data_IF_459138672094
#
_entry.id   IF_459138672094
#
_cell.length_a   1.000
_cell.length_b   1.000
_cell.length_c   1.000
_cell.angle_alpha   90.00
_cell.angle_beta   90.00
_cell.angle_gamma   90.00
#
_symmetry.space_group_name_H-M   'P 1'
#
loop_
_entity.id
_entity.type
_entity.pdbx_description
1 polymer ?
#
# COMPACT_ATOMS: atom_id res chain seq x y z
N UNK A 1 3.62 21.09 7.00
CA UNK A 1 3.59 19.76 6.05
C UNK A 1 2.91 18.90 6.31
N UNK A 2 1.59 18.64 5.66
CA UNK A 2 0.55 17.60 6.12
C UNK A 2 0.87 16.27 6.07
N UNK A 3 0.66 15.07 6.45
CA UNK A 3 0.70 14.06 6.51
C UNK A 3 -0.58 13.44 6.06
N UNK A 4 -0.64 12.48 4.68
CA UNK A 4 -1.17 11.78 4.01
C UNK A 4 -1.24 10.50 4.26
N UNK A 5 -2.02 9.58 4.06
CA UNK A 5 -1.77 8.21 3.90
C UNK A 5 -2.87 7.74 2.24
N UNK A 6 -1.81 7.09 1.54
CA UNK A 6 -2.08 6.69 0.37
C UNK A 6 -2.48 5.40 0.42
N UNK A 7 -3.80 4.77 0.22
CA UNK A 7 -4.13 3.37 0.06
C UNK A 7 -4.05 3.05 -1.56
N UNK A 8 -3.24 2.11 -1.52
CA UNK A 8 -2.71 1.62 -3.15
C UNK A 8 -3.48 0.31 -3.47
N UNK A 9 -5.00 0.06 -3.77
CA UNK A 9 -5.03 -1.42 -4.01
C UNK A 9 -4.54 -2.53 -4.87
N UNK A 10 -4.06 -3.40 -4.30
CA UNK A 10 -3.23 -4.70 -4.89
C UNK A 10 -4.03 -6.19 -5.59
N UNK A 11 -3.67 -6.50 -6.76
CA UNK A 11 -4.12 -7.76 -7.31
C UNK A 11 -3.46 -8.47 -7.69
N UNK A 12 -3.28 -9.72 -7.40
CA UNK A 12 -1.67 -10.87 -7.26
C UNK A 12 -3.15 -12.37 -8.11
N UNK A 13 -2.14 -12.85 -8.93
CA UNK A 13 -2.58 -14.25 -9.50
C UNK A 13 -2.45 -15.31 -8.32
N UNK A 14 -3.41 -16.15 -7.66
CA UNK A 14 -2.99 -16.92 -6.89
C UNK A 14 -2.68 -18.23 -7.63
N UNK A 15 -1.28 -19.10 -7.31
CA UNK A 15 -0.55 -19.82 -7.58
C UNK A 15 -1.67 -20.87 -7.56
N UNK A 16 -2.15 -21.32 -8.50
CA UNK A 16 -3.05 -22.86 -8.61
C UNK A 16 -4.30 -22.90 -8.83
N UNK A 17 -4.91 -21.59 -9.28
CA UNK A 17 -6.12 -21.32 -9.47
C UNK A 17 -6.44 -20.60 -10.60
N UNK A 18 -6.84 -21.06 -11.95
CA UNK A 18 -6.96 -20.17 -13.13
C UNK A 18 -7.97 -19.06 -13.09
N UNK A 19 -7.87 -18.33 -12.91
CA UNK A 19 -9.11 -17.05 -12.24
C UNK A 19 -8.78 -16.41 -10.92
N UNK A 20 -8.21 -17.54 -10.15
CA UNK A 20 -8.11 -17.38 -8.73
C UNK A 20 -7.22 -15.15 -8.82
N UNK A 21 -7.96 -14.34 -8.00
CA UNK A 21 -7.36 -13.27 -7.74
C UNK A 21 -7.21 -12.76 -6.13
N UNK A 22 -5.96 -12.34 -5.75
CA UNK A 22 -6.16 -11.88 -4.27
C UNK A 22 -5.86 -10.56 -4.30
N UNK A 23 -7.16 -9.86 -3.80
CA UNK A 23 -7.43 -8.64 -3.81
C UNK A 23 -6.60 -8.00 -2.55
N UNK A 24 -5.15 -6.96 -2.24
CA UNK A 24 -4.24 -6.68 -1.26
C UNK A 24 -4.63 -5.03 -1.46
N UNK A 25 -3.99 -4.31 -0.26
CA UNK A 25 -3.69 -2.91 0.04
C UNK A 25 -2.66 -2.80 0.26
N UNK A 26 -1.75 -1.84 -0.37
CA UNK A 26 -0.45 -1.17 0.17
C UNK A 26 -0.56 -0.02 0.61
N UNK A 27 -0.47 0.33 1.94
CA UNK A 27 -0.45 1.39 2.51
C UNK A 27 0.28 2.37 2.72
N UNK A 28 0.86 3.89 2.63
CA UNK A 28 1.91 4.72 2.56
C UNK A 28 1.40 5.85 3.79
N UNK A 29 1.99 5.79 4.35
CA UNK A 29 1.59 7.23 4.97
C UNK A 29 3.11 8.22 4.95
N UNK A 30 2.70 9.54 3.79
CA UNK A 30 3.70 10.34 3.09
C UNK A 30 3.32 12.16 3.79
N UNK A 31 4.62 12.66 4.02
CA UNK A 31 4.49 14.25 3.79
C UNK A 31 4.34 14.61 2.96
N UNK A 32 3.46 15.24 2.64
CA UNK A 32 3.26 16.54 1.42
C UNK A 32 2.27 17.92 1.82
N UNK A 33 2.86 18.76 0.69
CA UNK A 33 2.08 19.76 0.42
C UNK A 33 1.05 19.86 0.22
N UNK A 34 0.14 18.66 -1.01
CA UNK A 34 -0.72 18.67 -1.03
C UNK A 34 -0.86 16.89 -1.85
N UNK A 35 -2.48 16.88 -1.84
CA UNK A 35 -2.36 15.78 -2.06
C UNK A 35 -1.95 14.74 -3.32
N UNK A 36 -1.79 15.54 -4.79
CA UNK A 36 -1.00 15.29 -5.73
C UNK A 36 0.91 14.70 -5.60
N UNK A 37 0.67 16.16 -4.33
CA UNK A 37 2.21 15.18 -4.35
C UNK A 37 2.52 14.39 -3.44
N UNK A 38 1.42 13.88 -2.42
CA UNK A 38 1.25 12.33 -1.62
C UNK A 38 1.13 11.65 -2.49
N UNK A 39 0.54 11.39 -3.61
CA UNK A 39 0.15 10.31 -4.45
C UNK A 39 1.10 10.32 -5.34
N UNK A 40 2.38 11.05 -5.84
CA UNK A 40 3.68 11.08 -6.38
C UNK A 40 4.40 10.30 -5.82
N UNK A 41 4.80 10.41 -4.76
CA UNK A 41 5.85 10.30 -3.64
C UNK A 41 5.78 8.34 -2.76
N UNK A 42 3.72 8.66 -2.85
CA UNK A 42 3.54 7.08 -2.57
C UNK A 42 3.84 6.06 -3.65
N UNK A 43 3.79 6.65 -4.87
CA UNK A 43 3.70 5.62 -6.21
C UNK A 43 5.52 5.15 -6.25
N UNK A 44 6.48 6.23 -6.23
CA UNK A 44 7.76 6.44 -6.57
C UNK A 44 8.07 5.56 -4.92
N UNK A 45 7.62 5.57 -3.84
CA UNK A 45 8.07 4.62 -2.80
C UNK A 45 7.54 2.91 -3.28
N UNK A 46 6.83 3.40 -3.79
CA UNK A 46 6.10 1.90 -4.60
C UNK A 46 6.50 1.27 -5.67
N UNK A 47 7.43 2.05 -6.58
CA UNK A 47 7.98 1.92 -7.45
C UNK A 47 9.25 0.91 -6.72
N UNK A 48 10.28 2.00 -5.90
CA UNK A 48 11.63 1.67 -5.39
C UNK A 48 11.62 0.82 -4.17
N UNK A 49 10.55 -0.03 -3.47
CA UNK A 49 10.49 -0.74 -2.45
C UNK A 49 11.43 -2.63 -3.08
N UNK A 50 12.49 -2.48 -2.53
CA UNK A 50 12.17 -4.33 -2.90
C UNK A 50 11.66 -5.39 -1.80
N UNK A 51 10.70 -5.98 -2.66
CA UNK A 51 9.85 -6.55 -2.40
C UNK A 51 10.00 -7.28 -0.60
N UNK A 52 9.13 -6.49 0.06
CA UNK A 52 8.49 -7.09 1.38
C UNK A 52 7.67 -8.06 0.59
N UNK A 53 7.75 -9.60 1.70
CA UNK A 53 8.08 -11.12 0.68
C UNK A 53 6.39 -11.12 -0.11
N UNK A 54 5.31 -10.19 -0.17
CA UNK A 54 3.85 -10.08 -0.71
C UNK A 54 3.94 -9.49 -2.02
N UNK A 55 5.21 -8.99 -2.75
CA UNK A 55 5.21 -8.66 -3.99
C UNK A 55 5.20 -9.37 -4.86
N UNK A 56 6.02 -10.46 -5.23
CA UNK A 56 5.99 -11.17 -6.28
C UNK A 56 4.60 -11.89 -7.00
N UNK A 57 4.47 -10.61 -7.64
CA UNK A 57 3.25 -10.92 -8.79
C UNK A 57 2.32 -9.97 -8.45
N UNK A 58 2.09 -9.18 -7.37
CA UNK A 58 0.73 -8.49 -7.26
C UNK A 58 0.49 -7.08 -8.38
N UNK A 59 0.26 -7.11 -8.85
CA UNK A 59 0.12 -5.61 -9.64
C UNK A 59 -1.11 -4.35 -8.88
N UNK A 60 -0.19 -3.32 -9.02
CA UNK A 60 -0.88 -2.05 -8.31
C UNK A 60 -2.00 -1.56 -9.40
N UNK A 61 -3.14 -1.35 -8.70
CA UNK A 61 -4.33 -0.37 -9.49
C UNK A 61 -4.37 0.71 -8.79
N UNK A 62 -3.14 1.77 -9.44
CA UNK A 62 -3.53 2.91 -9.15
C UNK A 62 -4.36 4.08 -9.78
N UNK A 63 -4.81 3.50 -10.49
CA UNK A 63 -6.36 4.31 -10.80
C UNK A 63 -7.73 3.88 -9.58
N UNK A 64 -7.38 2.67 -8.61
CA UNK A 64 -8.31 3.16 -7.60
C UNK A 64 -7.37 3.32 -6.23
N UNK A 65 -6.32 3.93 -6.57
CA UNK A 65 -5.62 4.58 -5.31
C UNK A 65 -6.64 5.62 -4.28
N UNK A 66 -6.49 5.67 -2.78
CA UNK A 66 -7.33 6.43 -1.88
C UNK A 66 -6.51 7.13 -1.33
N UNK A 67 -6.56 8.72 -1.34
CA UNK A 67 -5.38 9.62 -0.82
C UNK A 67 -6.58 10.10 0.18
N UNK A 68 -6.12 10.08 1.43
CA UNK A 68 -6.88 11.36 2.61
C UNK A 68 -5.97 11.62 3.65
N UNK A 69 -6.25 12.82 4.28
CA UNK A 69 -5.18 13.17 5.26
C UNK A 69 -5.12 12.41 6.35
N UNK A 70 -3.73 12.24 6.99
CA UNK A 70 -3.81 11.02 8.17
C UNK A 70 -3.93 11.64 9.55
N UNK A 71 -4.71 10.76 9.90
CA UNK A 71 -5.06 11.68 11.59
C UNK A 71 -5.21 10.52 12.46
N UNK A 72 -4.09 9.40 12.21
CA UNK A 72 -3.50 8.50 13.42
C UNK A 72 -2.43 8.95 14.04
N UNK A 73 -2.03 8.39 15.03
CA UNK A 73 -0.68 8.95 15.63
C UNK A 73 0.77 8.61 15.49
N UNK A 74 1.77 9.58 15.24
CA UNK A 74 2.73 9.48 14.76
C UNK A 74 3.22 8.30 14.67
N UNK A 75 3.53 7.43 15.48
CA UNK A 75 4.31 6.47 15.92
C UNK A 75 3.37 5.41 14.85
N UNK A 76 4.57 4.86 13.88
CA UNK A 76 4.75 3.59 13.32
C UNK A 76 3.86 3.05 13.11
N UNK A 77 3.32 2.97 11.85
CA UNK A 77 2.34 1.27 11.11
C UNK A 77 3.10 0.11 12.36
N UNK A 78 2.52 -0.54 13.02
CA UNK A 78 2.67 -1.74 13.17
C UNK A 78 3.03 -2.68 12.33
N UNK A 79 4.44 -3.02 12.70
CA UNK A 79 4.75 -4.46 11.92
C UNK A 79 3.62 -4.93 11.64
N UNK A 80 3.65 -5.81 10.63
CA UNK A 80 2.39 -6.99 10.15
C UNK A 80 2.00 -7.77 11.22
N UNK A 81 1.18 -7.85 12.22
CA UNK A 81 0.62 -8.90 13.37
C UNK A 81 1.27 -10.12 12.71
N UNK A 82 2.35 -10.89 13.55
CA UNK A 82 2.90 -11.78 13.92
C UNK A 82 1.48 -12.55 14.52
N UNK A 83 0.38 -13.59 13.45
CA UNK A 83 -0.29 -14.57 14.62
C UNK A 83 -1.70 -14.46 14.13
N UNK A 84 -1.81 -15.61 13.21
CA UNK A 84 -3.31 -15.98 13.18
C UNK A 84 -3.15 -16.86 13.97
N UNK A 85 -3.30 -17.13 15.24
CA UNK A 85 -4.13 -18.93 15.66
C UNK A 85 -4.46 -19.64 14.77
N UNK A 86 -4.25 -21.10 15.23
CA UNK A 86 -4.56 -22.12 14.38
C UNK A 86 -5.95 -22.43 14.85
#
# INVERSE_FOLDING_TARGET
>A
MTKWIVSIPTLRDEPGEPGGRIPGVQLYVVEASHPRLARRVALDRAAGAPALRHRRGAALLVEKLVISPWNGPDCSVSPPTAGLPR
#
